data_IF_406016996492
#
_entry.id   IF_406016996492
#
_cell.length_a   1.000
_cell.length_b   1.000
_cell.length_c   1.000
_cell.angle_alpha   90.00
_cell.angle_beta   90.00
_cell.angle_gamma   90.00
#
_symmetry.space_group_name_H-M   'P 1'
#
loop_
_entity.id
_entity.type
_entity.pdbx_description
1 polymer ?
#
# COMPACT_ATOMS: atom_id res chain seq x y z
N UNK A 1 14.08 -6.16 18.21
CA UNK A 1 13.26 -7.75 17.59
C UNK A 1 12.07 -7.15 17.19
N UNK A 2 12.00 -6.82 15.71
CA UNK A 2 10.24 -6.39 14.89
C UNK A 2 9.77 -8.28 15.04
N UNK A 3 8.92 -8.01 15.65
CA UNK A 3 7.35 -9.22 16.13
C UNK A 3 7.51 -9.64 14.75
N UNK A 4 7.56 -10.86 13.83
CA UNK A 4 7.12 -11.29 12.79
C UNK A 4 6.29 -11.85 13.34
N UNK A 5 5.03 -11.09 12.44
CA UNK A 5 3.61 -11.32 12.76
C UNK A 5 3.81 -11.61 11.08
N UNK A 6 2.94 -13.39 11.29
CA UNK A 6 3.09 -13.87 9.89
C UNK A 6 1.55 -13.42 9.59
N UNK A 7 2.13 -12.86 7.90
CA UNK A 7 1.27 -12.36 7.60
C UNK A 7 1.89 -12.56 6.01
N UNK A 8 0.97 -12.04 4.83
CA UNK A 8 1.91 -12.34 3.20
C UNK A 8 2.28 -10.75 2.76
N UNK A 9 3.77 -10.35 3.25
CA UNK A 9 4.34 -9.32 2.35
C UNK A 9 3.48 -9.26 1.11
N UNK A 10 3.02 -7.51 0.42
CA UNK A 10 2.77 -7.42 -0.74
C UNK A 10 3.20 -5.89 -0.66
N UNK A 11 3.82 -6.13 -2.00
CA UNK A 11 4.43 -4.98 -2.04
C UNK A 11 3.26 -4.11 -3.97
N UNK A 12 2.71 -3.51 -3.38
CA UNK A 12 1.24 -2.46 -4.41
C UNK A 12 2.34 -1.86 -5.29
N UNK A 13 3.02 -0.83 -5.30
CA UNK A 13 3.64 -0.09 -5.80
C UNK A 13 5.46 -0.53 -5.59
N UNK A 14 6.37 0.03 -6.63
CA UNK A 14 7.45 -0.30 -6.10
C UNK A 14 8.28 1.56 -6.64
N UNK A 15 9.05 2.04 -6.06
CA UNK A 15 10.11 3.43 -6.29
C UNK A 15 10.29 3.33 -7.74
N UNK A 16 10.49 2.52 -8.65
CA UNK A 16 11.09 2.53 -9.65
C UNK A 16 10.22 2.36 -10.93
N UNK A 17 8.96 1.94 -10.96
CA UNK A 17 7.95 1.89 -11.77
C UNK A 17 6.45 2.32 -10.88
N UNK A 18 5.88 3.28 -11.82
CA UNK A 18 4.48 3.67 -10.73
C UNK A 18 3.28 2.94 -11.85
N UNK A 19 3.68 1.79 -12.38
CA UNK A 19 2.55 0.71 -12.15
C UNK A 19 2.38 -0.26 -11.30
N UNK A 20 1.10 -0.43 -10.79
CA UNK A 20 0.68 -0.59 -9.81
C UNK A 20 1.27 -2.39 -9.89
N UNK A 21 1.21 -3.18 -8.88
CA UNK A 21 1.72 -4.83 -8.53
C UNK A 21 0.28 -5.06 -9.23
N UNK A 22 0.06 -6.15 -10.40
CA UNK A 22 -0.89 -6.79 -10.60
C UNK A 22 -0.87 -7.49 -9.57
N UNK A 23 -2.40 -8.31 -9.24
CA UNK A 23 -2.93 -9.14 -8.51
C UNK A 23 -4.13 -10.04 -8.75
N UNK A 24 -3.92 -10.99 -8.59
CA UNK A 24 -5.18 -11.80 -8.72
C UNK A 24 -6.49 -11.76 -7.69
N UNK A 25 -5.69 -11.74 -6.64
CA UNK A 25 -6.88 -11.38 -6.04
C UNK A 25 -8.18 -9.48 -5.68
N UNK A 26 -8.82 -9.59 -5.97
CA UNK A 26 -9.66 -8.27 -6.08
C UNK A 26 -9.38 -7.22 -5.28
N UNK A 27 -9.17 -7.56 -4.01
CA UNK A 27 -8.91 -6.56 -3.08
C UNK A 27 -7.97 -6.26 -2.87
N UNK A 28 -6.44 -7.14 -3.25
CA UNK A 28 -5.14 -6.50 -3.00
C UNK A 28 -5.04 -5.87 -4.73
N UNK A 29 -6.14 -5.94 -5.53
CA UNK A 29 -5.59 -5.27 -7.00
C UNK A 29 -6.68 -4.15 -6.85
N UNK A 30 -7.77 -3.62 -6.50
CA UNK A 30 -8.29 -2.54 -6.21
C UNK A 30 -6.78 -1.53 -5.09
N UNK A 31 -6.86 -2.16 -4.47
CA UNK A 31 -5.46 -1.47 -3.17
C UNK A 31 -4.54 -0.94 -4.16
N UNK A 32 -3.89 -1.72 -4.79
CA UNK A 32 -2.82 -1.50 -5.80
C UNK A 32 -3.23 -0.16 -6.57
N UNK A 33 -4.41 -0.55 -7.15
CA UNK A 33 -5.04 0.78 -8.35
C UNK A 33 -5.13 2.25 -7.46
N UNK A 34 -5.75 2.05 -6.36
CA UNK A 34 -6.28 2.99 -5.61
C UNK A 34 -5.15 3.65 -4.85
N UNK A 35 -3.41 3.00 -4.67
CA UNK A 35 -2.80 3.51 -4.17
C UNK A 35 -1.94 4.13 -5.30
N UNK A 36 -1.97 3.85 -6.26
CA UNK A 36 -1.41 4.36 -7.51
C UNK A 36 -2.28 5.50 -8.28
N UNK A 37 -3.80 5.66 -8.02
CA UNK A 37 -4.63 7.19 -7.66
C UNK A 37 -4.04 8.01 -7.43
N UNK A 38 -3.50 7.61 -5.52
CA UNK A 38 -3.17 8.69 -4.63
C UNK A 38 -2.12 9.13 -5.03
N UNK A 39 -1.02 8.49 -5.64
CA UNK A 39 0.18 8.59 -5.95
C UNK A 39 0.33 9.54 -6.67
N UNK A 40 -0.40 9.47 -7.91
CA UNK A 40 -0.53 10.79 -8.90
C UNK A 40 -0.81 11.69 -8.59
N UNK A 41 -2.27 11.72 -7.94
CA UNK A 41 -3.07 12.94 -7.05
C UNK A 41 -1.75 13.83 -6.13
N UNK A 42 -1.29 13.22 -5.66
CA UNK A 42 -0.26 13.65 -4.54
C UNK A 42 1.01 14.33 -5.61
N UNK A 43 1.35 14.27 -6.58
CA UNK A 43 2.30 14.27 -7.33
C UNK A 43 2.21 15.42 -8.01
N UNK A 44 1.09 15.24 -8.41
CA UNK A 44 0.06 16.83 -9.09
C UNK A 44 0.00 18.26 -7.83
N UNK A 45 -0.47 17.33 -7.00
CA UNK A 45 -0.84 18.45 -5.72
C UNK A 45 0.28 19.39 -5.13
N UNK A 46 1.67 18.83 -5.61
CA UNK A 46 2.75 19.01 -5.22
C UNK A 46 3.81 19.81 -5.98
N UNK A 47 2.58 20.40 -7.36
CA UNK A 47 3.23 20.58 -8.17
C UNK A 47 4.69 19.92 -9.21
N UNK A 48 4.48 18.44 -8.81
CA UNK A 48 5.66 17.50 -9.58
C UNK A 48 6.97 17.40 -8.85
N UNK A 49 6.75 17.96 -7.37
CA UNK A 49 7.81 17.73 -6.32
C UNK A 49 8.13 16.64 -5.55
N UNK A 50 6.76 16.52 -4.90
CA UNK A 50 7.01 15.19 -3.84
C UNK A 50 6.14 14.47 -3.93
N UNK A 51 6.33 13.05 -3.79
CA UNK A 51 5.45 11.85 -4.10
C UNK A 51 5.59 10.73 -2.98
N UNK A 52 4.32 9.99 -2.39
CA UNK A 52 4.71 9.15 -1.68
C UNK A 52 4.94 7.07 -2.38
N UNK A 53 5.93 6.62 -2.46
CA UNK A 53 6.59 6.01 -3.24
C UNK A 53 6.65 4.50 -2.12
N UNK A 54 6.73 3.81 -2.74
CA UNK A 54 6.97 2.13 -1.92
C UNK A 54 5.90 1.61 -1.23
N UNK A 55 4.68 1.50 -1.91
CA UNK A 55 3.85 1.56 -1.09
C UNK A 55 3.48 -0.02 -0.90
N UNK A 56 4.01 -0.55 0.68
CA UNK A 56 3.87 -1.90 0.90
C UNK A 56 3.57 -2.37 2.46
N UNK A 57 2.73 -3.40 2.20
CA UNK A 57 1.99 -4.07 3.63
C UNK A 57 1.88 -5.57 3.86
N UNK A 58 1.47 -5.86 5.25
CA UNK A 58 1.26 -6.90 5.19
C UNK A 58 0.17 -7.19 5.57
N UNK A 59 -0.60 -8.13 5.04
CA UNK A 59 -1.73 -8.74 5.02
C UNK A 59 -1.50 -9.55 6.46
N UNK A 60 -2.00 -9.21 7.51
CA UNK A 60 -2.43 -9.86 8.94
C UNK A 60 -3.58 -10.98 8.56
N UNK A 61 -3.28 -12.35 8.42
CA UNK A 61 -4.52 -13.35 8.97
C UNK A 61 -4.42 -13.11 9.96
N UNK A 62 -5.84 -12.51 10.48
CA UNK A 62 -6.45 -12.67 11.87
C UNK A 62 -7.02 -14.12 11.85
N UNK A 63 -6.17 -14.90 12.70
CA UNK A 63 -7.33 -16.08 13.45
C UNK A 63 -7.78 -15.81 14.47
N UNK A 64 -9.38 -15.51 14.79
CA UNK A 64 -10.04 -15.29 15.36
C UNK A 64 -9.97 -13.98 16.43
N UNK A 65 -11.64 -13.04 16.53
CA UNK A 65 -11.89 -12.54 17.86
C UNK A 65 -11.40 -10.78 17.76
N UNK A 66 -12.95 -10.47 17.28
CA UNK A 66 -13.60 -8.92 17.98
C UNK A 66 -13.21 -7.45 17.56
N UNK A 67 -12.64 -7.27 16.14
CA UNK A 67 -13.11 -5.62 15.78
C UNK A 67 -13.51 -5.96 14.35
N UNK A 68 -14.74 -6.10 14.03
CA UNK A 68 -15.61 -5.88 12.74
C UNK A 68 -15.52 -4.13 12.82
N UNK A 69 -14.22 -3.82 12.46
CA UNK A 69 -13.68 -2.07 11.60
C UNK A 69 -13.68 -2.52 10.13
N UNK A 70 -14.66 -2.55 9.46
CA UNK A 70 -14.90 -2.21 7.92
C UNK A 70 -14.01 -1.22 7.43
N UNK A 71 -12.58 -1.25 7.63
CA UNK A 71 -12.05 -0.90 6.38
C UNK A 71 -11.82 -1.27 4.82
N UNK A 72 -12.18 -0.72 3.73
CA UNK A 72 -12.39 -1.51 2.14
C UNK A 72 -10.86 -1.71 1.71
N UNK A 73 -10.43 -2.71 2.95
CA UNK A 73 -8.87 -2.50 2.93
C UNK A 73 -8.63 -3.67 4.07
N UNK A 74 -9.23 -4.54 4.50
CA UNK A 74 -9.17 -5.35 5.23
C UNK A 74 -7.92 -4.99 6.62
N UNK A 75 -7.54 -5.70 7.24
CA UNK A 75 -6.17 -5.43 8.47
C UNK A 75 -4.67 -5.57 7.32
N UNK A 76 -4.95 -4.44 6.50
CA UNK A 76 -2.86 -4.23 5.95
C UNK A 76 -3.23 -2.79 6.16
N UNK A 77 -2.02 -2.87 7.16
CA UNK A 77 -1.63 -1.63 7.18
C UNK A 77 -0.55 -1.70 6.52
N UNK A 78 -0.67 -0.49 5.89
CA UNK A 78 0.75 0.00 5.06
C UNK A 78 2.00 0.29 5.91
N UNK A 79 3.23 -0.76 6.12
CA UNK A 79 3.98 -1.12 6.37
C UNK A 79 5.00 -0.07 6.36
N UNK A 80 5.21 0.74 5.60
CA UNK A 80 6.74 1.66 4.93
C UNK A 80 6.38 2.18 3.96
N UNK A 81 5.28 3.52 3.79
CA UNK A 81 5.28 4.64 2.81
C UNK A 81 6.81 5.29 2.73
N UNK A 82 7.31 5.28 1.73
CA UNK A 82 8.67 6.35 1.75
C UNK A 82 8.36 7.65 0.54
N UNK A 83 8.57 8.72 1.24
CA UNK A 83 8.80 10.43 0.54
C UNK A 83 9.78 10.01 -0.54
N UNK A 84 9.24 10.41 -2.06
CA UNK A 84 10.15 10.38 -2.86
C UNK A 84 10.10 12.22 -3.45
N UNK A 85 11.01 12.97 -3.41
CA UNK A 85 11.20 13.49 -4.31
C UNK A 85 11.79 13.57 -5.65
N UNK A 86 11.32 14.44 -6.75
CA UNK A 86 11.57 14.30 -7.92
C UNK A 86 12.46 15.44 -8.00
N UNK A 87 13.71 14.68 -9.06
CA UNK A 87 14.92 15.36 -9.01
C UNK A 87 14.53 16.94 -10.08
#
# INVERSE_FOLDING_TARGET
>A
IREEVAGKFRQYINNGATIPTAFNNVDDQERAQFLAFSQHVQYWKTMKTVFVGDYQGEQKTLFASEFNTWFPGGNTLLTDPQIMSSP
#
